data_IF_898546484716
#
_entry.id   IF_898546484716
#
_cell.length_a   1.000
_cell.length_b   1.000
_cell.length_c   1.000
_cell.angle_alpha   90.00
_cell.angle_beta   90.00
_cell.angle_gamma   90.00
#
_symmetry.space_group_name_H-M   'P 1'
#
loop_
_entity.id
_entity.type
_entity.pdbx_description
1 polymer ?
#
# COMPACT_ATOMS: atom_id res chain seq x y z
N UNK A 1 -4.44 -5.89 -35.08
CA UNK A 1 -4.13 -5.78 -33.68
C UNK A 1 -4.28 -3.85 -33.32
N UNK A 2 -5.63 -3.65 -32.51
CA UNK A 2 -5.10 -2.10 -32.22
C UNK A 2 -4.80 -1.80 -31.04
N UNK A 3 -3.35 -1.25 -32.20
CA UNK A 3 -2.42 -0.51 -31.55
C UNK A 3 -2.99 0.69 -30.20
N UNK A 4 -3.06 0.28 -29.07
CA UNK A 4 -3.78 1.03 -27.90
C UNK A 4 -2.64 2.64 -28.15
N UNK A 5 -3.73 3.84 -28.19
CA UNK A 5 -2.65 4.80 -28.59
C UNK A 5 -1.44 4.49 -26.80
N UNK A 6 -0.47 4.96 -27.11
CA UNK A 6 0.98 4.88 -25.82
C UNK A 6 0.50 5.83 -24.67
N UNK A 7 -0.23 7.03 -24.79
CA UNK A 7 -0.85 8.27 -24.34
C UNK A 7 -1.91 7.62 -22.95
N UNK A 8 -2.67 6.94 -24.07
CA UNK A 8 -3.80 5.89 -23.29
C UNK A 8 -3.54 4.89 -22.14
N UNK A 9 -2.15 4.24 -22.97
CA UNK A 9 -1.67 3.16 -22.09
C UNK A 9 -1.02 3.73 -20.50
N UNK A 10 -0.77 4.98 -20.84
CA UNK A 10 0.12 5.78 -19.57
C UNK A 10 -0.32 6.47 -18.67
N UNK A 11 -1.67 6.99 -19.33
CA UNK A 11 -2.85 7.54 -18.45
C UNK A 11 -3.27 6.65 -17.30
N UNK A 12 -3.96 5.40 -18.07
CA UNK A 12 -4.57 4.56 -17.41
C UNK A 12 -3.21 3.94 -16.40
N UNK A 13 -2.18 3.59 -16.44
CA UNK A 13 -1.32 3.41 -15.73
C UNK A 13 -1.45 3.99 -14.85
N UNK A 14 -0.75 5.22 -14.35
CA UNK A 14 -1.09 6.43 -13.76
C UNK A 14 -2.53 6.42 -12.85
N UNK A 15 -3.44 6.16 -13.13
CA UNK A 15 -4.88 6.01 -12.46
C UNK A 15 -4.63 4.74 -11.67
N UNK A 16 -3.83 4.07 -12.21
CA UNK A 16 -4.01 2.66 -11.45
C UNK A 16 -3.32 2.86 -10.47
N UNK A 17 -2.17 3.18 -10.54
CA UNK A 17 -0.77 3.93 -10.10
C UNK A 17 -1.05 4.29 -8.69
N UNK A 18 -1.88 5.42 -8.88
CA UNK A 18 -2.71 6.41 -8.14
C UNK A 18 -3.36 5.31 -6.77
N UNK A 19 -4.58 5.07 -7.46
CA UNK A 19 -4.82 3.81 -6.37
C UNK A 19 -4.30 3.03 -5.98
N UNK A 20 -3.90 1.93 -6.55
CA UNK A 20 -2.52 1.33 -5.73
C UNK A 20 -1.64 2.01 -4.76
N UNK A 21 -1.51 2.67 -4.97
CA UNK A 21 -1.02 3.54 -3.91
C UNK A 21 -1.57 4.24 -2.98
N UNK A 22 -3.00 4.58 -2.95
CA UNK A 22 -3.78 4.79 -1.89
C UNK A 22 -4.34 3.46 -1.33
N UNK A 23 -4.10 2.16 -1.70
CA UNK A 23 -3.78 1.09 -0.83
C UNK A 23 -2.48 0.99 -0.10
N UNK A 24 -1.37 1.21 -0.57
CA UNK A 24 -0.49 1.12 -0.30
C UNK A 24 -0.33 1.88 1.28
N UNK A 25 -0.68 2.78 1.35
CA UNK A 25 -0.72 3.28 2.79
C UNK A 25 -1.64 2.59 3.49
N UNK A 26 -2.22 1.77 3.29
CA UNK A 26 -3.01 0.77 4.33
C UNK A 26 -1.98 -0.21 4.70
N UNK A 27 -1.69 -0.51 3.31
CA UNK A 27 -0.42 -1.89 3.94
C UNK A 27 0.49 -1.21 4.46
N UNK A 28 1.12 -0.43 4.64
CA UNK A 28 2.39 0.56 5.36
C UNK A 28 2.17 0.30 6.62
N UNK A 29 1.16 1.32 6.97
CA UNK A 29 0.67 1.40 8.09
C UNK A 29 0.08 -0.05 8.70
N UNK A 30 -0.42 -0.91 8.30
CA UNK A 30 -1.22 -2.11 8.80
C UNK A 30 -0.39 -3.25 9.05
N UNK A 31 0.47 -3.11 8.11
CA UNK A 31 1.17 -4.73 8.16
C UNK A 31 2.14 -4.75 9.21
N UNK A 32 3.27 -3.77 9.66
CA UNK A 32 3.81 -3.50 10.72
C UNK A 32 3.56 -3.65 11.85
N UNK A 33 2.08 -2.85 12.28
CA UNK A 33 1.11 -2.69 13.03
C UNK A 33 0.66 -4.13 13.45
N UNK A 34 0.20 -5.20 13.14
CA UNK A 34 -0.38 -6.40 13.15
C UNK A 34 0.42 -7.12 13.45
N UNK A 35 1.80 -7.02 12.52
CA UNK A 35 3.39 -8.16 13.49
C UNK A 35 3.55 -7.38 14.96
N UNK A 36 3.35 -6.50 14.94
CA UNK A 36 3.90 -5.70 16.64
C UNK A 36 2.55 -6.88 17.37
N UNK A 37 1.46 -6.24 17.27
CA UNK A 37 0.49 -6.65 17.85
C UNK A 37 0.25 -8.14 18.30
N UNK A 38 0.56 -8.76 17.06
CA UNK A 38 0.89 -10.54 17.28
C UNK A 38 2.16 -10.76 18.28
N UNK A 39 3.16 -10.27 17.67
CA UNK A 39 4.50 -10.14 18.79
C UNK A 39 3.70 -10.36 20.48
N UNK A 40 3.17 -9.33 20.31
CA UNK A 40 2.99 -8.66 21.99
C UNK A 40 2.09 -9.84 22.07
N UNK A 41 0.77 -10.46 21.57
CA UNK A 41 0.29 -10.99 22.06
C UNK A 41 0.76 -12.79 22.47
N UNK A 42 1.59 -12.88 21.46
CA UNK A 42 2.69 -14.06 21.55
C UNK A 42 3.36 -14.17 22.76
N UNK A 43 4.06 -12.92 22.96
CA UNK A 43 4.88 -12.57 24.66
C UNK A 43 4.25 -12.99 25.84
N UNK A 44 2.54 -12.09 25.46
CA UNK A 44 2.05 -12.63 27.06
C UNK A 44 1.53 -13.65 27.43
N UNK A 45 1.33 -14.37 26.28
CA UNK A 45 1.00 -15.99 26.26
C UNK A 45 2.15 -16.83 26.66
N UNK A 46 3.55 -16.58 26.59
CA UNK A 46 4.46 -17.29 26.96
C UNK A 46 4.99 -17.13 28.39
N UNK A 47 4.71 -15.75 28.87
CA UNK A 47 4.62 -15.14 29.78
C UNK A 47 3.66 -15.37 30.91
N UNK A 48 2.52 -16.25 30.79
CA UNK A 48 1.23 -16.38 31.24
C UNK A 48 0.85 -15.11 31.80
N UNK A 49 0.52 -14.23 31.18
CA UNK A 49 0.33 -12.67 31.82
C UNK A 49 -1.22 -12.65 30.99
N UNK A 50 -2.13 -11.98 31.77
CA UNK A 50 -3.20 -11.89 31.31
C UNK A 50 -3.58 -10.45 30.11
N UNK A 51 -4.39 -10.88 28.88
CA UNK A 51 -5.00 -10.20 28.50
C UNK A 51 -5.70 -8.77 28.48
N UNK A 52 -5.34 -7.93 28.07
CA UNK A 52 -6.17 -6.56 28.12
C UNK A 52 -7.38 -6.47 27.19
N UNK A 53 -8.45 -5.74 27.62
CA UNK A 53 -8.96 -5.19 26.84
C UNK A 53 -8.87 -5.12 25.37
N UNK A 54 -9.46 -5.36 24.27
CA UNK A 54 -8.86 -5.21 22.87
C UNK A 54 -7.64 -5.97 22.29
N UNK A 55 -7.04 -6.81 23.42
CA UNK A 55 -5.81 -7.26 22.99
C UNK A 55 -6.59 -8.80 22.38
N UNK A 56 -6.48 -9.21 21.18
CA UNK A 56 -6.71 -10.16 20.28
C UNK A 56 -8.32 -10.08 19.95
N UNK A 57 -8.59 -8.69 19.31
CA UNK A 57 -9.33 -8.19 18.35
C UNK A 57 -8.72 -8.74 16.94
N UNK A 58 -9.49 -9.19 16.43
CA UNK A 58 -8.89 -8.90 14.34
C UNK A 58 -8.57 -7.87 14.21
N UNK A 59 -7.16 -7.77 13.53
CA UNK A 59 -6.41 -6.75 13.32
C UNK A 59 -6.01 -6.97 11.83
N UNK A 60 -6.73 -6.77 10.54
CA UNK A 60 -5.77 -7.04 9.27
C UNK A 60 -6.03 -5.83 8.41
N UNK A 61 -5.47 -6.16 7.16
CA UNK A 61 -5.88 -5.13 6.25
C UNK A 61 -7.04 -4.56 5.72
N UNK A 62 -7.70 -5.40 6.26
CA UNK A 62 -9.51 -5.48 6.28
C UNK A 62 -9.82 -4.30 7.29
N UNK A 63 -9.95 -5.05 8.17
CA UNK A 63 -10.34 -4.65 9.47
C UNK A 63 -9.63 -4.13 10.50
N UNK A 64 -9.76 -3.49 11.12
CA UNK A 64 -11.21 -2.24 11.26
C UNK A 64 -11.48 -1.27 10.21
N UNK A 65 -11.98 -0.59 9.94
CA UNK A 65 -12.55 0.25 8.90
C UNK A 65 -11.28 1.23 9.05
N UNK A 66 -11.09 2.39 7.93
CA UNK A 66 -10.18 3.53 8.04
C UNK A 66 -10.91 4.61 9.21
N UNK A 67 -10.09 5.07 9.59
CA UNK A 67 -10.16 5.80 10.76
C UNK A 67 -9.64 6.89 11.05
N UNK A 68 -9.95 8.56 11.14
CA UNK A 68 -9.36 9.79 12.03
C UNK A 68 -8.27 9.10 13.07
N UNK A 69 -7.07 8.89 13.16
CA UNK A 69 -6.36 8.86 14.51
C UNK A 69 -6.88 9.78 15.22
N UNK A 70 -7.25 11.25 15.14
CA UNK A 70 -7.59 12.12 16.34
C UNK A 70 -8.88 11.71 16.96
N UNK A 71 -10.20 12.01 15.69
CA UNK A 71 -11.99 12.00 16.67
C UNK A 71 -12.19 10.61 16.32
N UNK A 72 -11.57 9.38 15.81
CA UNK A 72 -12.05 8.17 15.14
C UNK A 72 -13.29 7.93 14.59
N UNK A 73 -13.42 9.10 13.66
CA UNK A 73 -14.45 9.04 12.87
C UNK A 73 -14.56 8.02 11.37
N UNK A 74 -14.87 7.64 11.09
CA UNK A 74 -14.83 6.47 9.73
C UNK A 74 -14.60 7.37 8.87
N UNK A 75 -13.77 7.17 7.93
CA UNK A 75 -13.40 7.74 6.84
C UNK A 75 -14.20 6.67 5.49
N UNK A 76 -14.86 7.39 4.48
CA UNK A 76 -15.93 7.10 3.94
C UNK A 76 -14.76 6.46 2.27
N UNK A 77 -14.97 5.61 1.49
CA UNK A 77 -14.58 5.22 0.10
C UNK A 77 -14.37 7.02 -0.06
N UNK A 78 -14.81 7.89 -0.56
CA UNK A 78 -14.79 8.69 -1.42
C UNK A 78 -14.03 9.87 -1.29
N UNK A 79 -13.48 9.61 0.13
CA UNK A 79 -12.70 10.08 0.81
C UNK A 79 -11.28 9.79 1.26
N UNK A 80 -10.98 8.79 0.33
CA UNK A 80 -9.38 8.00 0.25
C UNK A 80 -9.54 7.94 -1.45
N UNK A 81 -10.21 9.00 -2.02
CA UNK A 81 -9.65 8.90 -3.90
C UNK A 81 -8.33 9.57 -3.48
N UNK A 82 -7.33 9.15 -4.81
CA UNK A 82 -6.32 9.54 -4.23
C UNK A 82 -5.76 10.64 -4.81
N UNK A 83 -5.32 11.68 -4.13
CA UNK A 83 -4.63 13.30 -4.47
C UNK A 83 -5.90 14.07 -3.89
N UNK A 84 -6.91 14.09 -5.13
CA UNK A 84 -7.78 14.41 -5.15
C UNK A 84 -8.56 14.52 -3.62
N UNK A 85 -8.98 14.19 -2.86
CA UNK A 85 -9.51 13.83 -1.55
C UNK A 85 -8.38 14.96 -0.27
N UNK A 86 -7.60 14.69 -0.72
CA UNK A 86 -6.08 15.68 0.39
C UNK A 86 -6.72 16.80 0.15
N UNK A 87 -6.64 17.21 -1.57
CA UNK A 87 -7.00 18.77 -2.16
C UNK A 87 -7.89 19.33 -1.40
N UNK A 88 -8.93 18.49 -1.72
CA UNK A 88 -10.39 18.98 -1.63
C UNK A 88 -10.63 19.38 0.24
N UNK A 89 -9.62 18.65 0.86
CA UNK A 89 -10.16 18.58 2.27
C UNK A 89 -9.37 19.97 2.53
N UNK A 90 -7.98 20.00 1.97
CA UNK A 90 -7.05 21.09 2.30
C UNK A 90 -5.92 20.47 3.36
N UNK A 91 -5.65 18.81 3.40
CA UNK A 91 -4.86 18.35 3.82
C UNK A 91 -5.47 17.76 5.63
N UNK A 92 -6.84 17.98 5.63
CA UNK A 92 -7.23 18.36 6.94
C UNK A 92 -8.99 17.26 7.19
N UNK A 93 -8.46 16.53 8.00
CA UNK A 93 -10.04 15.73 8.53
C UNK A 93 -10.92 16.54 8.38
N UNK A 94 -11.97 16.18 7.28
CA UNK A 94 -13.38 16.77 7.59
C UNK A 94 -14.44 16.88 9.09
N UNK A 95 -14.06 16.19 10.09
CA UNK A 95 -14.54 16.74 10.72
C UNK A 95 -13.76 17.32 12.24
N UNK A 96 -12.83 16.83 12.45
CA UNK A 96 -12.04 17.67 13.23
C UNK A 96 -10.59 18.88 13.15
N UNK A 97 -10.36 18.53 11.48
CA UNK A 97 -9.27 19.61 10.98
C UNK A 97 -8.58 18.94 11.39
N UNK A 98 -8.33 18.26 12.10
CA UNK A 98 -6.68 17.43 12.50
C UNK A 98 -5.46 17.25 10.94
N UNK A 99 -4.50 17.55 10.78
CA UNK A 99 -4.03 17.43 10.14
C UNK A 99 -3.76 16.31 9.55
N UNK A 100 -3.68 15.90 7.78
CA UNK A 100 -3.41 14.69 7.31
C UNK A 100 -1.81 14.76 6.94
N UNK A 101 -0.68 14.04 7.44
CA UNK A 101 0.11 13.72 6.80
C UNK A 101 0.64 13.73 5.15
N UNK A 102 1.19 14.70 4.63
CA UNK A 102 1.85 14.60 3.22
C UNK A 102 2.19 13.48 2.65
N UNK A 103 2.42 12.55 3.43
CA UNK A 103 3.23 11.29 2.99
C UNK A 103 2.13 10.43 2.26
N UNK A 104 1.04 10.55 2.88
CA UNK A 104 0.12 9.91 1.88
C UNK A 104 -0.60 10.05 0.49
N UNK A 105 -0.43 11.38 -0.31
CA UNK A 105 -0.27 11.89 -1.32
C UNK A 105 0.97 11.81 -1.80
N UNK A 106 2.16 11.79 -1.29
CA UNK A 106 3.22 11.16 -1.42
C UNK A 106 3.41 9.74 -1.50
N UNK A 107 3.22 9.20 -1.47
CA UNK A 107 3.39 7.45 -1.94
C UNK A 107 2.02 7.11 -3.04
N UNK A 108 0.80 8.15 -3.14
CA UNK A 108 -0.02 7.67 -4.32
C UNK A 108 0.87 8.52 -5.60
N UNK A 109 1.35 9.89 -5.41
CA UNK A 109 1.63 10.28 -6.48
C UNK A 109 3.24 9.04 -6.78
N UNK A 110 3.69 8.99 -6.22
CA UNK A 110 5.07 8.23 -6.53
C UNK A 110 4.70 6.83 -6.84
N UNK A 111 3.99 6.15 -6.52
CA UNK A 111 3.35 5.00 -7.48
C UNK A 111 2.70 5.04 -8.73
N UNK A 112 2.22 6.22 -8.79
CA UNK A 112 1.54 6.68 -10.27
C UNK A 112 2.61 7.08 -10.92
N UNK A 113 3.23 7.65 -10.49
CA UNK A 113 4.84 8.43 -11.66
C UNK A 113 5.67 6.79 -12.07
N UNK A 114 5.88 6.50 -11.38
CA UNK A 114 6.31 4.70 -11.17
C UNK A 114 5.55 4.09 -12.20
N UNK A 115 4.71 3.62 -12.24
CA UNK A 115 3.51 2.85 -12.94
C UNK A 115 3.59 3.43 -14.62
N UNK A 116 3.39 4.88 -14.19
CA UNK A 116 3.46 5.26 -15.93
C UNK A 116 4.61 5.42 -16.58
N UNK A 117 5.74 5.52 -15.88
CA UNK A 117 7.00 5.14 -16.51
C UNK A 117 7.37 4.15 -16.86
N UNK A 118 7.11 3.08 -16.07
CA UNK A 118 6.46 1.49 -16.82
C UNK A 118 5.96 1.05 -17.86
N UNK A 119 4.77 1.87 -17.74
CA UNK A 119 3.76 1.87 -18.59
C UNK A 119 4.28 2.31 -20.58
N UNK A 120 4.96 3.36 -20.06
CA UNK A 120 5.92 4.11 -21.39
C UNK A 120 7.11 3.58 -21.63
N UNK A 121 7.47 2.93 -20.66
CA UNK A 121 9.17 1.96 -21.23
C UNK A 121 8.66 1.01 -22.04
N UNK A 122 7.70 -0.09 -21.29
CA UNK A 122 7.78 -1.43 -21.46
C UNK A 122 6.13 -1.97 -22.24
N UNK A 123 5.06 -0.08 -22.48
CA UNK A 123 3.97 -0.32 -23.07
C UNK A 123 2.84 -1.06 -22.27
N UNK A 124 1.81 -1.86 -23.17
CA UNK A 124 0.75 -2.79 -22.19
C UNK A 124 1.57 -4.16 -22.27
N UNK A 125 2.30 -4.56 -21.43
CA UNK A 125 3.01 -5.92 -22.09
C UNK A 125 3.08 -6.48 -20.38
N UNK A 126 3.12 -8.27 -20.21
CA UNK A 126 3.30 -8.76 -19.02
C UNK A 126 4.59 -8.02 -18.77
N UNK A 127 5.12 -7.28 -18.82
CA UNK A 127 7.13 -7.09 -18.79
C UNK A 127 6.31 -5.97 -17.63
N UNK A 128 5.82 -4.81 -18.21
CA UNK A 128 5.07 -3.71 -17.72
C UNK A 128 4.42 -4.00 -16.62
N UNK A 129 3.74 -5.16 -16.08
CA UNK A 129 2.96 -5.12 -15.28
C UNK A 129 3.50 -5.91 -13.97
N UNK A 130 4.55 -6.75 -14.85
CA UNK A 130 5.60 -7.33 -13.14
C UNK A 130 6.42 -6.20 -13.15
N UNK A 131 7.12 -5.23 -13.66
CA UNK A 131 7.92 -4.27 -13.03
C UNK A 131 6.52 -3.37 -12.54
N UNK A 132 5.37 -3.41 -12.35
CA UNK A 132 4.53 -2.18 -11.57
C UNK A 132 4.40 -2.70 -10.36
N UNK A 133 4.26 -4.34 -10.38
CA UNK A 133 3.81 -5.38 -9.51
C UNK A 133 5.30 -4.85 -8.29
N UNK A 134 6.63 -4.95 -8.86
CA UNK A 134 7.63 -5.39 -8.03
C UNK A 134 7.78 -3.94 -7.24
N UNK A 135 8.17 -3.02 -8.30
CA UNK A 135 7.60 -1.31 -8.15
C UNK A 135 6.66 -1.06 -6.60
N UNK A 136 5.65 -1.84 -6.96
CA UNK A 136 4.41 -1.33 -5.31
C UNK A 136 5.11 -2.23 -4.17
N UNK A 137 5.58 -3.24 -4.44
CA UNK A 137 6.35 -4.00 -3.49
C UNK A 137 6.84 -3.04 -2.51
N UNK A 138 8.21 -2.61 -3.45
CA UNK A 138 9.51 -2.35 -3.14
C UNK A 138 9.16 -0.56 -2.42
N UNK A 139 8.32 0.21 -2.71
CA UNK A 139 7.87 1.69 -2.60
C UNK A 139 6.84 0.91 -0.78
N UNK A 140 6.12 -0.30 -1.29
CA UNK A 140 5.44 -0.44 0.43
C UNK A 140 7.00 -0.72 1.83
N UNK A 141 7.95 -1.67 1.17
CA UNK A 141 9.19 -1.99 2.00
C UNK A 141 9.85 -0.59 2.43
N UNK A 142 10.19 0.33 1.46
CA UNK A 142 10.90 1.69 1.44
C UNK A 142 10.06 1.96 2.54
N UNK A 143 8.81 2.45 2.72
CA UNK A 143 8.04 3.20 3.69
C UNK A 143 7.84 2.21 4.89
N UNK A 144 7.61 1.28 5.04
CA UNK A 144 8.02 0.23 6.31
C UNK A 144 9.39 0.65 7.06
N UNK A 145 9.50 0.40 5.85
CA UNK A 145 11.75 0.47 6.50
C UNK A 145 12.18 1.57 7.10
N UNK A 146 11.60 2.93 6.40
CA UNK A 146 11.50 3.84 6.96
C UNK A 146 11.06 4.46 8.44
N UNK A 147 9.70 3.67 8.65
CA UNK A 147 9.37 4.25 9.95
C UNK A 147 9.75 2.97 10.99
N UNK A 148 9.65 1.98 10.80
CA UNK A 148 10.21 0.64 11.61
C UNK A 148 11.25 -0.19 11.96
N UNK A 149 11.77 0.26 10.87
CA UNK A 149 13.10 -1.04 10.27
C UNK A 149 12.91 -2.15 10.42
N UNK A 150 12.08 -2.55 10.09
CA UNK A 150 11.38 -4.08 9.83
C UNK A 150 10.74 -4.04 7.82
N UNK A 151 11.71 -4.99 7.95
CA UNK A 151 11.56 -5.77 6.38
C UNK A 151 10.00 -7.06 6.59
N UNK A 152 9.05 -7.04 6.45
CA UNK A 152 7.99 -8.21 6.48
C UNK A 152 7.97 -9.22 5.90
N UNK A 153 8.55 -10.95 6.35
CA UNK A 153 7.86 -11.36 5.62
C UNK A 153 7.33 -12.16 4.57
N UNK A 154 6.06 -11.58 4.79
CA UNK A 154 4.74 -11.04 4.67
C UNK A 154 4.84 -10.64 2.82
N UNK A 155 5.46 -9.29 2.95
CA UNK A 155 6.37 -9.03 1.59
C UNK A 155 7.51 -9.50 0.76
N UNK A 156 8.39 -9.92 1.24
CA UNK A 156 9.27 -10.52 0.91
C UNK A 156 9.70 -11.53 0.64
N UNK A 157 8.68 -12.54 1.24
CA UNK A 157 8.98 -13.73 0.54
C UNK A 157 7.73 -13.85 -0.93
N UNK A 158 6.90 -13.27 -0.68
CA UNK A 158 5.63 -13.35 -2.11
C UNK A 158 6.49 -12.57 -3.28
N UNK A 159 7.36 -11.92 -3.20
CA UNK A 159 7.85 -10.82 -4.26
C UNK A 159 9.16 -11.50 -4.63
N UNK A 160 9.63 -12.28 -3.86
CA UNK A 160 11.10 -13.03 -3.79
C UNK A 160 9.93 -14.48 -4.85
N UNK A 161 9.86 -15.04 -4.97
CA UNK A 161 8.80 -16.11 -4.97
C UNK A 161 8.18 -15.85 -6.59
N UNK A 162 7.03 -14.92 -6.53
CA UNK A 162 7.17 -13.73 -7.90
C UNK A 162 7.93 -13.79 -9.09
N UNK A 163 8.69 -12.98 -8.50
CA UNK A 163 10.29 -12.89 -9.30
C UNK A 163 10.51 -14.02 -9.73
N UNK A 164 11.04 -15.34 -9.06
CA UNK A 164 11.58 -16.34 -9.39
C UNK A 164 10.69 -17.03 -10.62
N UNK A 165 9.13 -17.25 -10.39
CA UNK A 165 8.38 -17.82 -11.34
C UNK A 165 8.15 -16.67 -12.61
N UNK A 166 8.00 -15.35 -12.37
CA UNK A 166 8.01 -14.96 -13.60
C UNK A 166 9.15 -14.93 -14.27
N UNK A 167 10.56 -15.00 -13.58
CA UNK A 167 11.80 -15.42 -14.79
C UNK A 167 11.74 -16.40 -15.46
N UNK A 168 11.61 -17.62 -14.95
CA UNK A 168 11.30 -18.93 -15.49
C UNK A 168 10.73 -19.21 -16.33
N UNK A 169 8.72 -18.66 -16.48
CA UNK A 169 7.79 -18.26 -17.25
C UNK A 169 8.67 -17.33 -18.66
N UNK A 170 9.15 -16.73 -17.69
CA UNK A 170 9.73 -15.64 -18.97
C UNK A 170 10.71 -16.30 -20.19
N UNK A 171 11.42 -17.08 -19.89
CA UNK A 171 12.67 -18.52 -20.03
C UNK A 171 12.51 -19.20 -20.69
N UNK A 172 10.85 -19.49 -20.39
CA UNK A 172 10.67 -21.32 -21.16
C UNK A 172 9.17 -20.72 -21.85
N UNK A 173 8.95 -19.06 -22.74
CA UNK A 173 8.14 -19.07 -23.72
C UNK A 173 9.07 -18.62 -24.51
#
# INVERSE_FOLDING_TARGET
>A
MMELDTGLVVLLALILGLLVGSFLNVVIYRVPEGLNRNWKLQAKQMLDLPLEQGEGERFNILMPPSHCPSCKAAIKPWQNIPILSYVLLKGQCKHCHAAISLRYPLVELLTGLVFAVCAWKFGATWTALSAMVFSAYLIAMIFIDADTQLLPDQLTLPLMWGGIVFHLAAYLL
#
